data_IF_749466330543
#
_entry.id   IF_749466330543
#
_cell.length_a   1.000
_cell.length_b   1.000
_cell.length_c   1.000
_cell.angle_alpha   90.00
_cell.angle_beta   90.00
_cell.angle_gamma   90.00
#
_symmetry.space_group_name_H-M   'P 1'
#
loop_
_entity.id
_entity.type
_entity.pdbx_description
1 polymer ?
#
# COMPACT_ATOMS: atom_id res chain seq x y z
N UNK A 1 -1.81 -21.71 1.16
CA UNK A 1 -0.08 -21.31 1.06
C UNK A 1 0.01 -20.02 1.37
N UNK A 2 -0.62 -18.99 0.82
CA UNK A 2 -0.50 -17.58 0.88
C UNK A 2 -0.68 -17.31 2.37
N UNK A 3 -1.86 -17.39 3.15
CA UNK A 3 -2.25 -17.08 4.23
C UNK A 3 -1.56 -17.76 5.09
N UNK A 4 -0.63 -18.92 5.27
CA UNK A 4 0.57 -19.21 5.98
C UNK A 4 1.84 -18.25 6.21
N UNK A 5 2.18 -17.92 4.95
CA UNK A 5 3.49 -17.07 4.72
C UNK A 5 3.02 -16.34 5.65
N UNK A 6 2.04 -15.45 5.11
CA UNK A 6 1.41 -14.19 5.68
C UNK A 6 1.67 -14.63 6.91
N UNK A 7 1.08 -15.40 8.14
CA UNK A 7 1.28 -15.70 9.36
C UNK A 7 2.90 -15.65 10.04
N UNK A 8 3.78 -16.52 9.18
CA UNK A 8 4.96 -16.60 9.27
C UNK A 8 6.10 -15.40 9.17
N UNK A 9 5.41 -14.30 8.68
CA UNK A 9 6.36 -13.19 8.28
C UNK A 9 5.70 -11.86 9.53
N UNK A 10 5.04 -12.26 10.14
CA UNK A 10 4.64 -11.54 11.23
C UNK A 10 6.00 -10.94 12.41
N UNK A 11 6.25 -9.84 12.55
CA UNK A 11 7.51 -9.36 13.51
C UNK A 11 8.79 -10.08 12.77
N UNK A 12 8.53 -10.56 11.54
CA UNK A 12 10.39 -10.74 10.87
C UNK A 12 9.76 -9.49 9.55
N UNK A 13 9.43 -9.46 8.97
CA UNK A 13 9.28 -8.60 7.57
C UNK A 13 7.67 -8.45 7.27
N UNK A 14 7.52 -7.32 7.64
CA UNK A 14 6.29 -7.00 7.60
C UNK A 14 6.03 -6.31 6.12
N UNK A 15 6.59 -5.75 5.65
CA UNK A 15 6.83 -5.49 4.54
C UNK A 15 6.51 -6.48 2.95
N UNK A 16 7.54 -7.54 3.09
CA UNK A 16 7.27 -8.84 2.66
C UNK A 16 5.33 -9.40 2.58
N UNK A 17 5.06 -9.12 4.00
CA UNK A 17 3.54 -9.94 4.14
C UNK A 17 2.60 -8.50 3.24
N UNK A 18 3.12 -7.32 3.51
CA UNK A 18 1.81 -6.27 2.92
C UNK A 18 2.02 -6.10 1.40
N UNK A 19 3.19 -6.63 0.95
CA UNK A 19 3.71 -6.94 -0.67
C UNK A 19 2.66 -7.82 -0.97
N UNK A 20 2.72 -8.91 -0.31
CA UNK A 20 1.94 -10.56 -0.83
C UNK A 20 0.43 -10.27 -0.55
N UNK A 21 0.06 -9.69 0.59
CA UNK A 21 -1.68 -8.99 0.89
C UNK A 21 -2.18 -8.73 -0.51
N UNK A 22 -0.89 -7.16 -0.62
CA UNK A 22 -1.90 -7.03 -1.61
C UNK A 22 -1.64 -7.44 -3.59
N UNK A 23 -0.83 -7.99 -3.29
CA UNK A 23 -0.78 -9.15 -4.70
C UNK A 23 -1.80 -10.23 -4.58
N UNK A 24 -1.69 -11.16 -3.74
CA UNK A 24 -2.58 -12.37 -3.89
C UNK A 24 -4.38 -12.07 -2.87
N UNK A 25 -4.27 -10.84 -2.36
CA UNK A 25 -5.59 -10.82 -1.95
C UNK A 25 -6.05 -11.76 -0.87
N UNK A 26 -4.91 -12.11 -0.07
CA UNK A 26 -4.83 -13.13 0.81
C UNK A 26 -4.20 -12.79 2.18
N UNK A 27 -4.32 -12.92 3.41
CA UNK A 27 -5.53 -13.22 4.11
C UNK A 27 -6.56 -11.66 3.78
N UNK A 28 -8.24 -12.27 3.69
CA UNK A 28 -9.09 -11.19 3.44
C UNK A 28 -9.38 -10.63 4.71
N UNK A 29 -8.64 -9.49 5.42
CA UNK A 29 -8.95 -8.64 6.14
C UNK A 29 -9.85 -7.52 5.80
N UNK A 30 -10.51 -7.72 6.91
CA UNK A 30 -11.61 -6.11 6.53
C UNK A 30 -11.06 -5.11 7.01
N UNK A 31 -11.63 -4.02 6.46
CA UNK A 31 -11.48 -2.63 7.01
C UNK A 31 -11.81 -2.21 8.26
N UNK A 32 -11.07 -1.86 8.75
CA UNK A 32 -11.28 -1.37 10.00
C UNK A 32 -12.94 -0.27 10.42
N UNK A 33 -13.56 -0.48 11.25
CA UNK A 33 -14.51 0.17 11.58
C UNK A 33 -14.31 2.07 12.41
N UNK A 34 -13.11 1.77 12.74
CA UNK A 34 -12.96 3.04 13.69
C UNK A 34 -13.34 4.56 12.78
N UNK A 35 -13.94 5.33 13.36
CA UNK A 35 -14.03 7.20 13.21
C UNK A 35 -12.71 7.57 12.60
N UNK A 36 -12.37 7.66 10.72
CA UNK A 36 -11.43 8.54 10.45
C UNK A 36 -10.36 7.10 10.00
N UNK A 37 -10.62 6.11 9.14
CA UNK A 37 -10.41 5.49 8.69
C UNK A 37 -10.59 6.26 6.87
N UNK A 38 -9.44 5.74 6.18
CA UNK A 38 -9.89 6.16 4.86
C UNK A 38 -10.35 4.90 4.29
N UNK A 39 -10.44 5.71 2.63
CA UNK A 39 -11.58 5.05 2.05
C UNK A 39 -11.54 3.47 1.94
N UNK A 40 -10.52 3.24 1.82
CA UNK A 40 -9.63 2.37 1.33
C UNK A 40 -8.80 1.08 2.52
N UNK A 41 -8.31 0.39 2.36
CA UNK A 41 -6.91 -0.16 2.65
C UNK A 41 -5.81 0.30 1.93
N UNK A 42 -5.00 0.94 2.42
CA UNK A 42 -4.04 1.58 1.31
C UNK A 42 -3.32 0.61 0.68
N UNK A 43 -2.78 0.90 -0.76
CA UNK A 43 -2.41 0.12 -1.73
C UNK A 43 -0.96 0.47 -2.48
N UNK A 44 -0.64 1.84 -1.74
CA UNK A 44 0.81 2.23 -1.70
C UNK A 44 1.03 3.30 -0.80
N UNK A 45 2.42 3.68 -0.60
CA UNK A 45 2.77 4.79 0.06
C UNK A 45 2.95 5.78 -0.54
N UNK A 46 2.78 7.17 0.13
CA UNK A 46 2.72 8.62 -0.73
C UNK A 46 4.31 8.98 -0.81
N UNK A 47 4.78 9.30 -1.96
CA UNK A 47 6.00 10.26 -2.06
C UNK A 47 5.87 11.09 -0.32
N UNK A 48 7.88 11.57 -0.35
CA UNK A 48 7.44 12.24 1.24
C UNK A 48 7.62 13.89 0.42
N UNK A 49 7.19 14.96 1.48
CA UNK A 49 6.95 15.93 1.30
C UNK A 49 8.13 16.69 0.21
N UNK A 50 9.40 16.43 0.68
CA UNK A 50 10.60 16.96 -0.46
C UNK A 50 10.45 16.64 -1.78
N UNK A 51 9.94 15.75 -1.86
CA UNK A 51 9.49 15.44 -3.93
C UNK A 51 8.76 16.51 -3.86
N UNK A 52 7.79 16.71 -3.47
CA UNK A 52 6.83 17.84 -3.46
C UNK A 52 7.42 19.43 -3.46
N UNK A 53 8.88 19.46 -2.45
CA UNK A 53 8.68 20.50 -2.78
C UNK A 53 10.30 21.06 -3.84
N UNK A 54 10.73 19.80 -3.75
CA UNK A 54 12.28 20.25 -4.57
C UNK A 54 11.79 19.01 -5.70
N UNK A 55 11.09 18.73 -6.54
CA UNK A 55 11.25 17.54 -7.36
C UNK A 55 10.18 17.71 -7.96
N UNK A 56 8.88 19.15 -8.30
CA UNK A 56 7.70 18.98 -8.25
C UNK A 56 7.04 18.42 -9.50
N UNK A 57 8.02 18.62 -10.55
CA UNK A 57 7.62 18.54 -12.11
C UNK A 57 7.88 17.28 -12.10
N UNK A 58 8.67 16.40 -11.36
CA UNK A 58 8.48 14.85 -11.58
C UNK A 58 7.24 14.02 -11.57
N UNK A 59 6.81 14.64 -9.77
CA UNK A 59 5.94 14.19 -9.34
C UNK A 59 4.72 14.26 -10.35
N UNK A 60 4.49 14.99 -10.36
CA UNK A 60 3.54 15.59 -11.25
C UNK A 60 3.32 14.96 -12.72
N UNK A 61 4.60 14.41 -12.95
CA UNK A 61 4.77 13.21 -14.33
C UNK A 61 3.94 11.69 -14.01
N UNK A 62 4.06 11.51 -12.84
CA UNK A 62 3.50 10.40 -11.87
C UNK A 62 1.40 10.50 -12.10
N UNK A 63 1.14 11.73 -12.15
CA UNK A 63 -0.26 12.11 -12.27
C UNK A 63 -0.79 11.69 -10.10
N UNK A 64 0.29 12.67 -10.29
CA UNK A 64 -0.13 12.26 -7.95
C UNK A 64 -0.50 11.15 -7.79
N UNK A 65 -0.44 10.43 -7.53
CA UNK A 65 -1.29 8.86 -7.13
C UNK A 65 -1.57 9.06 -5.81
N UNK A 66 -2.80 8.52 -5.75
CA UNK A 66 -3.35 8.08 -4.47
C UNK A 66 -3.07 6.95 -3.97
N UNK A 67 -2.75 7.34 -2.64
CA UNK A 67 -2.28 5.98 -1.43
C UNK A 67 -3.45 5.01 -1.49
N UNK A 68 -4.61 4.84 -1.87
CA UNK A 68 -5.81 4.59 -1.66
C UNK A 68 -6.48 3.49 -3.01
N UNK A 69 -5.85 4.08 -4.13
CA UNK A 69 -7.26 3.92 -5.09
C UNK A 69 -6.12 3.79 -6.19
N UNK A 70 -4.44 4.32 -6.71
CA UNK A 70 -3.78 3.67 -7.42
C UNK A 70 -2.73 2.93 -7.66
N UNK A 71 -2.92 1.37 -7.64
CA UNK A 71 -1.70 0.69 -7.44
C UNK A 71 -0.74 0.77 -8.05
N UNK A 72 0.73 -0.24 -7.61
CA UNK A 72 2.06 -0.01 -8.01
C UNK A 72 1.71 -0.94 -9.43
N UNK A 73 2.79 -0.72 -10.15
CA UNK A 73 2.16 -0.99 -11.55
C UNK A 73 2.76 -3.04 -11.64
N UNK A 74 3.19 -3.39 -10.64
CA UNK A 74 3.02 -4.90 -10.26
C UNK A 74 1.40 -5.35 -9.71
N UNK A 75 0.99 -4.63 -9.14
CA UNK A 75 0.44 -4.77 -8.09
C UNK A 75 -1.62 -4.82 -9.33
N UNK A 76 -1.85 -5.85 -9.45
CA UNK A 76 -2.91 -6.14 -10.31
C UNK A 76 -4.06 -6.38 -10.03
#
# INVERSE_FOLDING_TARGET
MGTQKYLGLLGINNLEAWVDYRRLGVPNVPQSLAPGVGPNIPVRLRYPQSEYNYNAKNVAMENNPSPFTSPIFWDK
#
